data_IF_309342109492
#
_entry.id   IF_309342109492
#
_cell.length_a   1.000
_cell.length_b   1.000
_cell.length_c   1.000
_cell.angle_alpha   90.00
_cell.angle_beta   90.00
_cell.angle_gamma   90.00
#
_symmetry.space_group_name_H-M   'P 1'
#
loop_
_entity.id
_entity.type
_entity.pdbx_description
1 polymer ?
#
# COMPACT_ATOMS: atom_id res chain seq x y z
N UNK A 1 2.13 20.51 -9.00
CA UNK A 1 1.36 19.40 -8.26
C UNK A 1 1.69 17.81 -9.11
N UNK A 2 2.92 17.20 -7.26
CA UNK A 2 2.54 15.84 -7.58
C UNK A 2 2.16 14.67 -7.95
N UNK A 3 2.30 14.28 -9.32
CA UNK A 3 1.18 13.07 -9.71
C UNK A 3 1.14 12.04 -8.44
N UNK A 4 -0.14 11.74 -7.75
CA UNK A 4 0.09 10.63 -7.06
C UNK A 4 -0.04 9.37 -7.89
N UNK A 5 1.02 8.43 -8.35
CA UNK A 5 0.57 7.23 -9.26
C UNK A 5 -0.28 6.18 -8.00
N UNK A 6 -1.66 6.49 -7.69
CA UNK A 6 -2.46 5.25 -8.00
C UNK A 6 -2.78 4.30 -8.19
N UNK A 7 -2.50 2.97 -7.65
CA UNK A 7 -2.45 2.07 -8.74
C UNK A 7 -4.02 1.14 -7.86
N UNK A 8 -5.00 0.42 -8.64
CA UNK A 8 -6.06 -0.09 -7.83
C UNK A 8 -5.28 -1.67 -7.60
N UNK A 9 -5.55 -1.98 -6.12
CA UNK A 9 -5.58 -3.39 -5.98
C UNK A 9 -7.09 -3.90 -5.41
N UNK A 10 -7.26 -4.85 -6.19
CA UNK A 10 -8.99 -5.46 -5.91
C UNK A 10 -8.09 -7.29 -5.34
N UNK A 11 -8.83 -7.34 -4.22
CA UNK A 11 -8.69 -8.56 -3.57
C UNK A 11 -9.77 -9.11 -3.10
N UNK A 12 -9.83 -10.42 -2.57
CA UNK A 12 -10.83 -11.60 -2.53
C UNK A 12 -10.68 -11.80 -0.84
N UNK A 13 -11.33 -11.45 -0.16
CA UNK A 13 -10.93 -11.61 1.83
C UNK A 13 -12.74 -12.28 1.97
N UNK A 14 -12.30 -13.27 3.27
CA UNK A 14 -13.38 -13.74 4.66
C UNK A 14 -14.29 -12.11 4.82
N UNK A 15 -15.48 -12.63 4.73
CA UNK A 15 -16.21 -11.28 5.18
C UNK A 15 -16.08 -10.64 6.71
N UNK A 16 -15.73 -11.69 7.92
CA UNK A 16 -15.86 -10.80 9.06
C UNK A 16 -13.58 -10.73 8.99
N UNK A 17 -12.81 -10.75 8.07
CA UNK A 17 -11.63 -10.42 7.99
C UNK A 17 -12.07 -8.93 7.89
N UNK A 18 -12.88 -8.81 6.32
CA UNK A 18 -13.37 -7.24 6.07
C UNK A 18 -13.73 -6.39 7.63
N UNK A 19 -14.77 -6.83 7.74
CA UNK A 19 -15.11 -6.46 9.13
C UNK A 19 -14.25 -5.66 10.41
N UNK A 20 -13.29 -7.05 10.30
CA UNK A 20 -12.31 -6.85 11.19
C UNK A 20 -11.61 -5.54 11.04
N UNK A 21 -10.77 -5.22 9.14
CA UNK A 21 -10.29 -4.52 8.93
C UNK A 21 -10.74 -2.92 9.10
N UNK A 22 -12.62 -2.93 8.69
CA UNK A 22 -13.22 -2.22 8.80
C UNK A 22 -13.08 -1.17 10.36
N UNK A 23 -13.26 -2.26 11.27
CA UNK A 23 -12.99 -1.55 12.94
C UNK A 23 -11.72 -1.22 13.22
N UNK A 24 -10.88 -1.37 13.13
CA UNK A 24 -9.31 -1.12 12.67
C UNK A 24 -9.20 0.08 12.34
N UNK A 25 -9.70 0.35 11.11
CA UNK A 25 -9.57 1.36 10.10
C UNK A 25 -10.19 2.90 10.83
N UNK A 26 -11.33 2.38 11.30
CA UNK A 26 -11.90 3.36 11.91
C UNK A 26 -11.30 3.74 13.39
N UNK A 27 -11.14 2.64 14.62
CA UNK A 27 -10.04 3.10 15.30
C UNK A 27 -9.00 3.97 14.93
N UNK A 28 -8.24 4.02 14.07
CA UNK A 28 -7.23 4.69 13.74
C UNK A 28 -7.69 6.33 12.79
N UNK A 29 -8.98 6.21 12.86
CA UNK A 29 -9.50 7.61 12.08
C UNK A 29 -8.78 7.67 10.86
N UNK A 30 -8.70 6.28 9.55
CA UNK A 30 -8.19 6.20 8.39
C UNK A 30 -9.07 5.52 7.96
N UNK A 31 -9.08 5.55 6.21
CA UNK A 31 -9.60 4.50 5.23
C UNK A 31 -9.22 3.41 5.35
N UNK A 32 -9.89 2.69 5.24
CA UNK A 32 -9.96 1.02 4.86
C UNK A 32 -8.44 1.12 3.75
N UNK A 33 -8.52 1.52 2.64
CA UNK A 33 -7.52 1.47 1.74
C UNK A 33 -5.74 2.30 2.50
N UNK A 34 -6.38 2.84 3.21
CA UNK A 34 -5.20 3.71 4.03
C UNK A 34 -4.50 2.59 4.64
N UNK A 35 -5.12 1.95 5.99
CA UNK A 35 -5.23 0.59 7.20
C UNK A 35 -4.18 -0.05 6.11
N UNK A 36 -4.87 -0.56 4.71
CA UNK A 36 -4.45 -1.65 4.05
C UNK A 36 -2.58 -1.83 3.90
N UNK A 37 -2.56 0.33 3.39
CA UNK A 37 -1.38 0.72 3.21
C UNK A 37 -0.36 0.58 4.24
N UNK A 38 -0.81 0.31 5.36
CA UNK A 38 0.07 0.33 6.58
C UNK A 38 0.59 -0.94 7.26
N UNK A 39 -0.64 -2.16 7.11
CA UNK A 39 -0.30 -3.28 6.87
C UNK A 39 0.35 -4.14 5.85
N UNK A 40 0.65 -3.56 4.72
CA UNK A 40 1.64 -3.91 3.99
C UNK A 40 2.78 -3.40 4.45
N UNK A 41 2.87 -1.75 4.53
CA UNK A 41 4.05 -1.58 4.64
C UNK A 41 5.15 -2.14 5.76
N UNK A 42 4.16 -2.20 6.98
CA UNK A 42 5.10 -2.96 8.30
C UNK A 42 4.58 -4.68 8.35
N UNK A 43 4.43 -5.36 7.40
CA UNK A 43 4.83 -6.52 6.93
C UNK A 43 5.78 -6.66 6.15
N UNK A 44 6.06 -5.64 5.20
CA UNK A 44 7.48 -5.48 4.26
C UNK A 44 8.23 -5.43 5.29
N UNK A 45 8.39 -4.09 5.86
CA UNK A 45 9.34 -3.91 6.91
C UNK A 45 10.00 -5.20 7.93
N UNK A 46 9.28 -6.10 8.58
CA UNK A 46 9.57 -6.96 8.85
C UNK A 46 9.93 -8.13 8.39
N UNK A 47 9.41 -8.39 7.07
CA UNK A 47 9.91 -9.16 6.12
C UNK A 47 11.29 -8.89 5.38
N UNK A 48 11.76 -7.90 5.93
CA UNK A 48 12.78 -7.25 5.07
C UNK A 48 12.19 -7.06 3.49
N UNK A 49 11.27 -7.00 3.10
CA UNK A 49 10.60 -6.44 1.36
C UNK A 49 11.10 -5.04 1.41
N UNK A 50 11.93 -4.59 0.35
CA UNK A 50 11.91 -3.01 0.13
C UNK A 50 11.04 -2.96 -0.95
N UNK A 51 9.89 -1.76 -0.21
CA UNK A 51 8.99 -1.06 -1.20
C UNK A 51 9.29 0.54 -1.81
N UNK A 52 9.88 0.00 -2.85
CA UNK A 52 10.49 1.25 -4.00
C UNK A 52 9.16 2.25 -3.98
N UNK A 53 9.95 3.51 -3.54
CA UNK A 53 9.38 4.88 -3.65
C UNK A 53 8.55 5.18 -4.92
N UNK A 54 7.42 5.34 -5.02
CA UNK A 54 7.07 5.83 -6.59
C UNK A 54 7.94 6.64 -7.38
N UNK A 55 9.21 7.39 -6.97
CA UNK A 55 9.69 8.32 -7.36
C UNK A 55 11.23 7.43 -8.09
N UNK A 56 11.28 6.60 -7.88
CA UNK A 56 12.36 5.59 -8.47
C UNK A 56 12.04 4.78 -9.20
N UNK A 57 11.07 4.57 -9.98
CA UNK A 57 10.82 3.78 -11.02
C UNK A 57 10.75 4.74 -12.35
N UNK A 58 11.26 6.51 -11.90
CA UNK A 58 11.42 7.37 -13.40
C UNK A 58 12.54 7.49 -13.73
N UNK A 59 13.54 7.03 -12.91
CA UNK A 59 15.26 7.39 -13.33
C UNK A 59 15.97 6.34 -13.69
N UNK A 60 15.53 4.96 -13.86
CA UNK A 60 16.04 3.80 -14.44
C UNK A 60 15.57 3.04 -15.97
N UNK A 61 14.76 4.05 -16.87
CA UNK A 61 14.56 4.21 -18.10
C UNK A 61 15.50 4.85 -19.36
N UNK A 62 16.85 5.39 -18.54
CA UNK A 62 17.19 5.95 -19.33
C UNK A 62 18.97 5.87 -19.68
N UNK A 63 19.32 4.28 -19.35
CA UNK A 63 20.84 3.41 -19.57
C UNK A 63 20.19 2.53 -20.40
N UNK A 64 19.92 2.21 -21.92
CA UNK A 64 20.24 1.32 -22.31
C UNK A 64 20.73 1.94 -24.16
N UNK A 65 21.28 2.44 -23.85
CA UNK A 65 22.20 2.60 -25.31
C UNK A 65 22.15 1.43 -26.51
#
# INVERSE_FOLDING_TARGET
MASIKTATLTFRIDPGLKEALRIAADQEHRSIANMVEVLIRDYCDRSGIAIPSSEETKNNNAVRS
#
